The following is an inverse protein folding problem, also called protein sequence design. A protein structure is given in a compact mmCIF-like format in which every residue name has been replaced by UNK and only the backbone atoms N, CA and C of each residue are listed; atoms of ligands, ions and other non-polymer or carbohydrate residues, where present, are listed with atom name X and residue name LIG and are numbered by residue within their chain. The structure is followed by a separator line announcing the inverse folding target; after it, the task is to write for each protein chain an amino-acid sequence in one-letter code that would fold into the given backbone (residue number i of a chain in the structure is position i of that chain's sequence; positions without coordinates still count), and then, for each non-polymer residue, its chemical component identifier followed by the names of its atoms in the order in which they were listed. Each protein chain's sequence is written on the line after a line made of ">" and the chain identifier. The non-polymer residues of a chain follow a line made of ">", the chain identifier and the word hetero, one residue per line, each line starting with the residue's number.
data_IF_894573739315
#
_entry.id   IF_894573739315
#
_cell.length_a   1.000
_cell.length_b   1.000
_cell.length_c   1.000
_cell.angle_alpha   90.00
_cell.angle_beta   90.00
_cell.angle_gamma   90.00
#
_symmetry.space_group_name_H-M   'P 1'
#
loop_
_entity.id
_entity.type
_entity.pdbx_description
1 polymer ?
#
# COMPACT_ATOMS: atom_id res chain seq x y z
N UNK A 1 4.16 -12.16 -0.04
CA UNK A 1 4.75 -13.58 0.54
C UNK A 1 4.23 -13.73 1.40
N UNK A 2 3.92 -13.01 2.94
CA UNK A 2 3.72 -13.27 4.10
C UNK A 2 1.93 -13.88 3.58
N UNK A 3 1.29 -13.01 3.18
CA UNK A 3 -0.60 -13.17 3.06
C UNK A 3 -0.54 -14.74 2.44
N UNK A 4 -0.08 -15.18 1.65
CA UNK A 4 0.10 -16.09 0.67
C UNK A 4 0.35 -17.33 1.67
N UNK A 5 1.60 -16.93 2.53
CA UNK A 5 1.83 -18.07 3.57
C UNK A 5 0.90 -18.37 4.48
N UNK A 6 0.12 -16.93 5.15
CA UNK A 6 -1.17 -17.18 6.36
C UNK A 6 -2.14 -17.93 5.35
N UNK A 7 -2.38 -17.57 4.18
CA UNK A 7 -3.66 -18.29 3.44
C UNK A 7 -3.38 -19.98 3.41
N UNK A 8 -2.15 -20.49 3.22
CA UNK A 8 -1.85 -21.53 3.45
C UNK A 8 -2.47 -22.42 4.34
N UNK A 9 -2.56 -21.81 5.81
CA UNK A 9 -3.32 -21.85 6.84
C UNK A 9 -1.94 -21.32 8.11
N UNK A 10 -3.23 -20.82 9.12
CA UNK A 10 -2.81 -20.47 10.38
C UNK A 10 -1.89 -21.29 11.31
N UNK A 11 -1.82 -22.44 11.26
CA UNK A 11 -0.90 -23.16 12.39
C UNK A 11 0.27 -23.54 11.00
N UNK A 12 0.19 -23.73 9.92
CA UNK A 12 1.29 -24.23 9.10
C UNK A 12 2.37 -23.70 9.45
N UNK A 13 3.32 -22.68 9.70
CA UNK A 13 4.21 -22.56 10.23
C UNK A 13 5.06 -23.33 11.46
N UNK A 14 3.64 -23.96 12.74
CA UNK A 14 3.98 -24.93 13.58
C UNK A 14 4.70 -26.43 13.16
N UNK A 15 4.40 -26.81 11.68
CA UNK A 15 4.90 -28.22 11.56
C UNK A 15 6.30 -28.20 11.62
N UNK A 16 6.98 -26.66 11.97
CA UNK A 16 8.40 -26.73 11.50
C UNK A 16 9.17 -26.92 12.56
N UNK A 17 10.22 -26.83 12.77
CA UNK A 17 10.93 -26.04 14.01
C UNK A 17 12.03 -24.74 13.56
N UNK A 18 11.29 -23.91 13.93
CA UNK A 18 11.66 -22.03 13.56
C UNK A 18 12.84 -21.59 15.16
N UNK A 19 13.14 -22.28 15.90
CA UNK A 19 14.10 -21.97 16.96
C UNK A 19 15.12 -21.22 16.36
N UNK A 20 16.07 -21.36 15.20
CA UNK A 20 16.85 -20.32 14.91
C UNK A 20 16.74 -19.50 14.32
N UNK A 21 15.19 -18.66 14.30
CA UNK A 21 15.32 -17.42 13.88
C UNK A 21 15.07 -16.43 14.95
N UNK A 22 16.03 -15.58 14.69
CA UNK A 22 16.12 -14.36 15.44
C UNK A 22 15.37 -13.08 14.88
N UNK A 23 15.18 -12.64 14.02
CA UNK A 23 15.20 -11.65 13.29
C UNK A 23 14.16 -12.18 11.61
N UNK A 24 13.08 -11.51 11.72
CA UNK A 24 12.33 -11.48 10.16
C UNK A 24 12.40 -9.79 9.80
N UNK A 25 12.28 -9.91 8.74
CA UNK A 25 11.92 -8.58 8.05
C UNK A 25 10.56 -8.89 6.92
N UNK A 26 10.45 -7.14 6.67
CA UNK A 26 8.81 -7.23 5.94
C UNK A 26 9.37 -5.81 5.12
N UNK A 27 9.38 -6.25 3.70
CA UNK A 27 9.97 -5.17 3.11
C UNK A 27 8.54 -4.88 1.34
N UNK A 28 8.78 -3.70 0.86
CA UNK A 28 7.85 -3.49 -0.40
C UNK A 28 6.66 -3.11 -0.35
N UNK A 29 6.10 -3.29 0.63
CA UNK A 29 4.67 -2.36 0.76
C UNK A 29 4.45 -2.56 1.97
N UNK A 30 3.78 -1.47 2.61
CA UNK A 30 3.02 -1.81 3.90
C UNK A 30 2.73 -3.20 4.84
N UNK A 31 2.78 -3.42 5.69
CA UNK A 31 2.20 -5.19 6.01
C UNK A 31 1.18 -4.29 6.75
N UNK A 32 -0.44 -5.34 6.60
CA UNK A 32 -1.27 -5.08 7.28
C UNK A 32 -1.02 -5.57 9.31
N UNK A 33 -1.84 -5.21 10.15
CA UNK A 33 -1.76 -5.27 11.01
C UNK A 33 -1.59 -7.26 11.50
N UNK A 34 -3.15 -7.34 10.96
CA UNK A 34 -3.32 -9.25 11.18
C UNK A 34 -2.09 -9.84 10.57
N UNK A 35 -1.40 -9.66 9.30
CA UNK A 35 -0.59 -10.08 8.75
C UNK A 35 0.75 -10.16 9.72
N UNK A 36 0.98 -8.82 9.93
CA UNK A 36 2.07 -8.57 11.06
C UNK A 36 2.06 -9.26 12.15
N UNK A 37 0.96 -9.67 12.61
CA UNK A 37 1.07 -10.23 14.22
C UNK A 37 0.73 -12.01 13.77
N UNK A 38 0.33 -12.38 12.84
CA UNK A 38 0.32 -13.60 12.61
C UNK A 38 2.15 -14.12 12.51
N UNK A 39 2.65 -13.05 11.56
CA UNK A 39 3.71 -13.48 11.18
C UNK A 39 4.81 -13.26 12.69
N UNK A 40 4.63 -12.45 13.71
CA UNK A 40 5.22 -12.03 15.13
C UNK A 40 4.83 -13.60 15.82
N UNK A 41 3.48 -13.79 15.92
CA UNK A 41 3.38 -14.87 16.91
C UNK A 41 3.90 -16.06 16.67
N UNK A 42 3.53 -16.26 15.12
CA UNK A 42 3.67 -17.73 14.40
C UNK A 42 4.93 -18.32 13.86
N UNK A 43 5.37 -17.41 13.29
CA UNK A 43 7.05 -17.56 12.63
C UNK A 43 7.46 -17.12 13.27
N UNK A 44 7.86 -16.03 14.23
CA UNK A 44 8.74 -15.53 14.85
C UNK A 44 8.56 -15.91 16.59
N UNK A 45 7.79 -16.46 17.01
CA UNK A 45 7.30 -17.36 18.43
C UNK A 45 7.27 -16.23 19.00
N UNK A 46 6.73 -14.84 18.35
CA UNK A 46 6.72 -13.81 19.88
C UNK A 46 8.10 -13.42 20.38
N UNK A 47 8.97 -13.53 19.81
CA UNK A 47 10.68 -13.41 20.07
C UNK A 47 11.17 -12.82 19.39
N UNK A 48 11.49 -13.22 18.23
CA UNK A 48 11.87 -12.47 16.70
C UNK A 48 11.31 -11.01 16.73
N UNK A 49 12.34 -9.80 16.51
CA UNK A 49 11.92 -8.55 16.02
C UNK A 49 11.39 -8.69 14.46
N UNK A 50 11.05 -8.45 14.20
CA UNK A 50 10.38 -7.78 13.22
C UNK A 50 10.71 -6.33 12.78
N UNK A 51 11.31 -6.31 11.37
CA UNK A 51 12.10 -5.57 10.96
C UNK A 51 11.28 -4.98 9.85
N UNK A 52 10.32 -4.42 10.05
CA UNK A 52 9.40 -3.85 8.86
C UNK A 52 9.94 -2.01 8.33
N UNK A 53 10.76 -2.64 7.14
CA UNK A 53 11.61 -1.46 6.65
C UNK A 53 10.73 -0.94 5.33
N UNK A 54 11.06 0.54 5.67
CA UNK A 54 10.45 1.60 4.21
C UNK A 54 11.89 2.52 3.92
N UNK A 55 12.12 2.10 2.23
CA UNK A 55 13.01 2.47 1.47
C UNK A 55 12.05 2.48 0.10
N UNK A 56 12.83 3.22 -1.13
CA UNK A 56 12.66 3.28 -2.20
C UNK A 56 14.42 2.54 -3.35
N UNK A 57 13.89 2.66 -4.25
CA UNK A 57 15.33 2.01 -5.56
C UNK A 57 15.80 3.66 -5.81
N UNK A 58 15.30 5.11 -4.74
CA UNK A 58 15.66 6.49 -5.18
C UNK A 58 16.74 6.19 -3.77
N UNK A 59 16.70 5.79 -2.65
CA UNK A 59 16.85 5.58 -1.36
C UNK A 59 18.27 5.11 -1.90
N UNK A 60 18.35 4.28 -2.30
CA UNK A 60 19.88 3.53 -3.05
C UNK A 60 19.52 2.57 -1.46
N UNK A 61 18.74 2.22 -0.59
CA UNK A 61 18.66 1.34 0.84
C UNK A 61 18.05 1.68 1.69
N UNK A 62 18.28 1.43 2.67
CA UNK A 62 16.77 1.05 3.98
C UNK A 62 17.41 2.75 4.27
N UNK A 63 16.33 3.48 4.69
CA UNK A 63 15.91 4.56 6.06
C UNK A 63 15.36 4.91 6.76
N UNK A 64 14.45 3.94 6.93
CA UNK A 64 13.13 4.02 7.92
C UNK A 64 13.03 2.69 8.39
N UNK A 65 13.46 1.93 9.45
CA UNK A 65 13.92 0.86 10.07
C UNK A 65 14.04 1.04 11.62
N UNK A 66 13.12 -0.17 12.54
CA UNK A 66 13.33 -0.55 13.68
C UNK A 66 15.21 -1.62 13.80
N UNK A 67 15.82 -1.05 14.62
CA UNK A 67 17.28 -1.30 15.15
C UNK A 67 16.96 -2.82 16.26
N UNK A 68 16.79 -4.37 15.73
CA UNK A 68 16.55 -5.14 16.27
C UNK A 68 17.39 -4.70 17.95
N UNK A 69 16.59 -5.39 18.89
CA UNK A 69 17.23 -5.40 20.33
C UNK A 69 17.23 -3.74 20.91
N UNK A 70 16.95 -2.70 20.12
CA UNK A 70 17.17 -1.07 20.42
C UNK A 70 15.84 -0.34 20.31
N UNK A 71 15.01 -0.79 19.24
CA UNK A 71 14.02 -0.37 18.99
C UNK A 71 12.78 -0.91 19.44
N UNK A 72 11.88 -0.22 20.02
CA UNK A 72 10.85 -1.24 20.34
C UNK A 72 9.44 -1.09 19.41
N UNK A 73 9.21 -2.71 18.36
CA UNK A 73 8.53 -2.69 17.69
C UNK A 73 7.03 -2.60 17.70
N UNK A 74 6.51 -1.95 16.47
CA UNK A 74 4.75 -1.88 16.62
C UNK A 74 4.79 -2.23 15.24
N UNK A 75 3.26 -3.26 15.21
CA UNK A 75 2.60 -3.69 14.38
C UNK A 75 2.45 -2.65 12.92
N UNK A 76 2.80 -3.11 12.08
CA UNK A 76 2.72 -1.90 10.61
C UNK A 76 3.24 -0.60 10.67
N UNK A 77 4.47 -0.84 11.27
CA UNK A 77 5.40 0.99 11.34
C UNK A 77 6.91 0.60 11.46
N UNK A 78 7.32 1.31 10.28
CA UNK A 78 8.38 1.04 9.97
C UNK A 78 9.55 1.70 11.03
N UNK A 79 8.68 2.65 11.86
CA UNK A 79 9.11 3.05 13.16
C UNK A 79 10.43 4.23 12.97
N UNK A 80 11.96 4.63 13.53
CA UNK A 80 12.28 5.47 13.74
C UNK A 80 13.08 5.43 12.30
N UNK A 81 13.65 7.05 11.66
CA UNK A 81 14.45 7.05 10.71
C UNK A 81 16.15 6.47 11.08
N UNK A 82 16.63 5.96 10.47
CA UNK A 82 18.16 5.43 10.71
C UNK A 82 18.98 6.45 10.53
N UNK A 83 20.28 6.31 11.94
CA UNK A 83 21.05 7.46 12.32
C UNK A 83 21.28 8.43 10.93
N UNK A 84 21.74 9.33 10.73
CA UNK A 84 21.89 10.40 9.33
C UNK A 84 20.72 10.68 9.17
N UNK A 85 19.50 10.22 8.97
CA UNK A 85 18.54 10.56 7.91
C UNK A 85 17.16 11.36 8.86
N UNK A 86 17.09 12.28 8.29
CA UNK A 86 16.24 13.48 8.46
C UNK A 86 14.95 13.25 7.84
N UNK A 87 14.06 12.03 7.89
CA UNK A 87 12.39 12.29 7.80
C UNK A 87 11.38 12.96 8.52
N UNK A 88 10.46 13.71 8.24
CA UNK A 88 9.89 14.48 8.53
C UNK A 88 8.23 14.33 7.54
N UNK A 89 6.99 14.05 8.21
CA UNK A 89 6.16 14.39 7.80
C UNK A 89 5.62 15.26 7.92
N UNK A 90 5.12 15.85 6.44
CA UNK A 90 4.82 17.56 5.83
C UNK A 90 3.57 17.54 5.19
N UNK A 91 3.00 18.47 5.51
CA UNK A 91 1.79 18.89 4.53
C UNK A 91 2.50 19.51 3.32
N UNK A 92 0.96 19.44 2.52
CA UNK A 92 1.51 20.51 1.06
C UNK A 92 2.10 21.72 0.97
N UNK A 93 1.40 22.77 2.21
CA UNK A 93 2.57 23.67 1.98
C UNK A 93 3.39 24.10 3.04
N UNK A 94 4.58 22.65 3.11
CA UNK A 94 5.85 22.29 4.14
C UNK A 94 5.55 22.29 5.53
N UNK A 95 4.47 22.57 6.20
CA UNK A 95 4.94 22.74 7.53
C UNK A 95 4.44 21.18 7.96
N UNK A 96 5.27 20.67 9.39
CA UNK A 96 5.14 19.95 10.18
C UNK A 96 3.39 19.14 10.53
N UNK A 97 3.03 18.31 10.32
CA UNK A 97 1.92 17.28 10.45
C UNK A 97 1.77 17.44 12.09
N UNK A 98 0.83 17.26 12.19
CA UNK A 98 0.34 16.89 14.06
C UNK A 98 0.65 15.49 13.86
N UNK A 99 0.92 14.82 15.42
CA UNK A 99 1.03 13.78 16.01
C UNK A 99 -0.63 13.11 15.21
N UNK A 100 0.13 11.91 14.67
CA UNK A 100 -1.15 11.03 14.23
C UNK A 100 -2.42 11.92 13.02
N UNK A 101 -1.43 12.78 12.72
CA UNK A 101 -2.62 13.50 11.19
C UNK A 101 -1.34 13.21 9.75
N UNK A 102 -2.21 12.73 8.70
CA UNK A 102 -1.30 11.91 7.75
C UNK A 102 -0.80 13.06 7.03
N UNK A 103 0.43 13.10 6.28
CA UNK A 103 0.76 13.86 5.25
C UNK A 103 1.43 13.11 4.12
N UNK A 104 2.71 13.97 3.77
CA UNK A 104 3.30 13.47 3.31
C UNK A 104 5.38 13.04 3.74
N UNK A 105 5.71 11.72 3.39
CA UNK A 105 6.71 11.47 3.66
C UNK A 105 7.93 11.93 2.75
N UNK A 106 9.11 13.30 4.13
CA UNK A 106 10.08 13.97 3.15
C UNK A 106 10.86 13.70 3.80
N UNK A 107 12.17 13.57 2.78
CA UNK A 107 13.60 13.75 3.60
C UNK A 107 13.95 14.84 3.69
N UNK A 108 14.88 15.85 4.31
CA UNK A 108 14.89 17.11 4.66
C UNK A 108 16.27 17.30 4.46
N UNK A 109 17.29 16.15 4.84
CA UNK A 109 18.31 16.62 4.50
C UNK A 109 19.01 15.37 3.46
N UNK A 110 20.51 15.88 2.64
CA UNK A 110 20.62 14.66 1.70
C UNK A 110 21.83 13.37 2.36
N UNK A 111 21.32 12.62 2.35
CA UNK A 111 22.01 10.94 2.59
C UNK A 111 23.14 10.62 1.54
N UNK A 112 23.78 9.42 2.05
CA UNK A 112 25.18 9.19 1.14
C UNK A 112 24.55 8.66 -0.21
N UNK A 113 23.59 7.36 0.12
CA UNK A 113 22.88 6.78 -1.13
C UNK A 113 21.98 7.15 -2.08
N UNK A 114 21.72 8.23 -1.49
CA UNK A 114 20.47 9.61 -2.43
C UNK A 114 20.75 9.35 -3.94
N UNK A 115 19.56 9.23 -4.37
CA UNK A 115 19.71 9.30 -6.11
C UNK A 115 20.11 10.31 -6.29
N UNK A 116 20.83 10.50 -7.46
CA UNK A 116 22.00 11.75 -7.99
C UNK A 116 20.87 12.21 -9.22
N UNK A 117 20.38 11.41 -9.74
CA UNK A 117 20.08 11.86 -11.37
C UNK A 117 18.89 10.49 -11.41
N UNK A 118 18.05 11.08 -12.63
CA UNK A 118 17.45 10.08 -13.45
C UNK A 118 18.52 10.13 -14.92
N UNK A 119 19.32 8.70 -15.72
CA UNK A 119 20.22 8.88 -17.28
C UNK A 119 19.03 9.33 -17.65
N UNK A 120 19.64 10.68 -18.29
CA UNK A 120 19.18 11.26 -19.75
C UNK A 120 17.95 12.51 -19.50
N UNK A 121 17.62 12.13 -18.35
CA UNK A 121 16.21 13.16 -18.02
C UNK A 121 16.10 14.18 -16.26
N UNK A 122 17.28 14.99 -16.74
CA UNK A 122 17.21 16.00 -15.25
C UNK A 122 15.75 16.49 -14.82
N UNK A 123 15.23 16.68 -15.72
CA UNK A 123 14.04 17.81 -15.77
C UNK A 123 13.45 16.65 -14.90
N UNK A 124 12.88 15.35 -15.11
CA UNK A 124 12.60 14.45 -14.46
C UNK A 124 13.03 14.39 -12.99
N UNK A 125 13.91 14.45 -12.78
CA UNK A 125 14.67 13.78 -11.33
C UNK A 125 14.22 15.30 -10.55
N UNK A 126 14.41 16.49 -11.11
CA UNK A 126 13.57 17.18 -10.05
C UNK A 126 12.15 17.55 -10.17
N UNK A 127 11.62 17.70 -11.02
CA UNK A 127 10.24 17.44 -11.05
C UNK A 127 9.54 16.31 -10.11
N UNK A 128 9.50 15.32 -10.45
CA UNK A 128 9.12 14.24 -9.54
C UNK A 128 9.26 14.01 -7.94
N UNK A 129 10.69 14.64 -7.69
CA UNK A 129 11.21 14.54 -6.29
C UNK A 129 11.46 15.75 -5.57
N UNK A 130 11.67 17.29 -6.47
CA UNK A 130 12.14 18.45 -5.57
C UNK A 130 11.57 19.95 -5.86
N UNK A 131 10.28 19.65 -6.51
CA UNK A 131 9.61 20.64 -7.16
C UNK A 131 8.50 20.67 -6.33
N UNK A 132 7.67 20.05 -5.23
CA UNK A 132 6.62 20.16 -4.92
C UNK A 132 6.20 20.91 -3.19
N UNK A 133 7.16 20.26 -2.11
CA UNK A 133 7.18 20.70 -1.17
C UNK A 133 8.39 21.58 -0.77
N UNK A 134 8.39 22.55 -0.33
CA UNK A 134 9.13 23.11 0.47
C UNK A 134 9.20 23.22 2.17
N UNK A 135 10.19 22.98 2.54
CA UNK A 135 10.55 23.45 4.17
C UNK A 135 11.51 24.33 4.46
N UNK A 136 11.15 25.37 5.25
CA UNK A 136 11.61 26.80 5.06
C UNK A 136 12.26 27.61 3.75
N UNK A 137 11.41 27.24 3.09
CA UNK A 137 12.04 27.84 1.32
C UNK A 137 12.57 27.04 0.77
N UNK A 138 13.14 25.79 1.17
CA UNK A 138 14.24 25.14 0.18
C UNK A 138 13.09 23.72 -0.31
N UNK A 139 13.39 23.39 -1.39
CA UNK A 139 12.90 21.76 -1.60
C UNK A 139 13.23 20.61 -1.06
N UNK A 140 12.45 20.15 -0.36
CA UNK A 140 12.78 18.92 0.08
C UNK A 140 12.43 17.55 -0.93
N UNK A 141 13.56 16.31 -0.74
CA UNK A 141 12.69 15.01 -1.26
C UNK A 141 11.36 14.78 -0.97
N UNK A 142 10.72 14.58 -2.04
CA UNK A 142 9.44 13.97 -1.53
C UNK A 142 9.49 12.68 -2.16
N UNK A 143 9.08 11.97 -1.53
CA UNK A 143 9.25 10.51 -1.95
C UNK A 143 8.21 10.34 -2.60
N UNK A 144 6.93 10.76 -2.24
CA UNK A 144 5.55 10.45 -3.04
C UNK A 144 4.99 9.20 -2.47
N UNK A 145 5.35 9.15 -0.91
CA UNK A 145 4.18 8.16 0.32
C UNK A 145 3.56 8.89 0.97
N UNK A 146 2.56 8.67 1.36
CA UNK A 146 1.75 9.14 2.64
C UNK A 146 2.57 8.12 3.88
N UNK A 147 2.65 9.23 5.16
CA UNK A 147 2.92 8.88 6.10
C UNK A 147 1.87 9.35 7.83
N UNK A 148 2.22 9.09 8.35
CA UNK A 148 1.85 8.94 9.73
C UNK A 148 2.79 9.26 10.89
N UNK A 149 3.54 10.48 11.48
CA UNK A 149 3.95 10.36 12.72
C UNK A 149 3.49 10.25 13.96
N UNK A 150 3.66 9.57 14.97
CA UNK A 150 3.20 9.92 16.32
C UNK A 150 3.81 10.28 17.66
N UNK A 151 3.23 10.48 18.64
CA UNK A 151 3.68 11.36 19.34
C UNK A 151 5.17 11.05 19.70
N UNK A 152 5.95 9.72 19.84
CA UNK A 152 7.35 8.98 20.45
C UNK A 152 8.21 9.27 18.67
N UNK A 153 7.10 9.90 17.93
CA UNK A 153 8.44 9.84 16.30
C UNK A 153 8.44 8.85 15.55
N UNK A 154 7.18 8.17 15.67
CA UNK A 154 7.25 6.53 14.68
C UNK A 154 6.79 7.04 13.92
N UNK A 155 6.81 6.62 12.59
CA UNK A 155 6.53 6.60 11.22
C UNK A 155 5.67 5.49 10.89
N UNK A 156 4.85 5.70 10.65
CA UNK A 156 3.92 4.60 9.55
C UNK A 156 3.35 4.89 8.45
N UNK A 157 3.52 3.95 7.07
CA UNK A 157 4.04 4.45 6.17
C UNK A 157 2.10 4.07 5.50
N UNK A 158 1.60 4.52 5.31
CA UNK A 158 0.29 4.44 4.71
C UNK A 158 -0.05 4.14 3.21
N UNK A 159 1.00 4.21 2.26
CA UNK A 159 0.93 3.80 1.04
C UNK A 159 1.83 5.15 0.35
N UNK A 160 1.19 5.12 -1.07
CA UNK A 160 1.52 5.64 -2.41
C UNK A 160 0.89 7.13 -2.09
N UNK A 161 1.36 8.28 -2.41
CA UNK A 161 0.60 9.94 -2.73
C UNK A 161 -0.41 9.30 -3.78
N UNK A 162 0.14 8.94 -4.96
CA UNK A 162 -0.96 8.88 -5.89
C UNK A 162 -2.23 7.40 -5.62
N UNK A 163 -1.77 6.53 -4.87
CA UNK A 163 -2.86 5.33 -4.17
C UNK A 163 -3.83 6.18 -3.02
N UNK A 164 -3.69 7.33 -2.67
CA UNK A 164 -4.59 7.74 -1.89
C UNK A 164 -5.65 8.36 -2.73
N UNK A 165 -7.38 8.07 -2.33
CA UNK A 165 -8.28 8.51 -2.65
C UNK A 165 -8.94 9.52 -1.91
N UNK A 166 -9.18 10.80 -2.70
CA UNK A 166 -10.07 11.68 -1.95
C UNK A 166 -11.16 11.38 -2.03
N UNK A 167 -11.58 10.78 -1.14
CA UNK A 167 -13.17 10.98 -0.63
C UNK A 167 -14.36 12.21 -0.44
N UNK A 168 -14.86 12.92 -0.71
CA UNK A 168 -15.67 14.12 -0.02
C UNK A 168 -14.53 15.08 1.08
N UNK A 169 -13.38 15.23 0.51
CA UNK A 169 -12.46 15.59 1.45
C UNK A 169 -11.63 15.12 2.13
N UNK A 170 -12.10 14.20 2.53
CA UNK A 170 -11.17 13.20 3.42
C UNK A 170 -9.87 11.56 2.53
N UNK A 171 -8.65 11.94 3.09
CA UNK A 171 -7.84 10.92 2.41
C UNK A 171 -7.77 9.65 3.15
N UNK A 172 -8.55 9.19 2.07
CA UNK A 172 -8.67 7.33 2.31
C UNK A 172 -7.07 6.61 1.78
N UNK A 173 -6.22 5.75 2.18
CA UNK A 173 -5.29 5.07 1.59
C UNK A 173 -5.92 3.60 0.89
N UNK A 174 -6.00 3.27 -0.18
CA UNK A 174 -6.41 2.22 -0.96
C UNK A 174 -5.81 0.68 0.03
N UNK A 175 -4.57 1.09 0.79
CA UNK A 175 -3.96 -0.15 1.12
C UNK A 175 -4.77 -0.71 2.66
N UNK A 176 -5.31 0.95 3.62
CA UNK A 176 -6.35 0.54 4.56
C UNK A 176 -7.80 -0.29 4.17
N UNK A 177 -7.83 0.66 3.22
CA UNK A 177 -9.52 -0.39 2.43
C UNK A 177 -9.18 -1.73 1.78
N UNK A 178 -8.02 -2.11 1.32
CA UNK A 178 -7.60 -3.37 1.13
C UNK A 178 -7.02 -4.20 2.18
N UNK A 179 -6.82 -3.81 3.11
CA UNK A 179 -7.05 -4.19 4.35
C UNK A 179 -7.63 -4.92 5.10
N UNK A 180 -9.13 -3.73 4.94
CA UNK A 180 -10.67 -4.36 5.90
C UNK A 180 -11.34 -5.22 4.96
N UNK A 181 -10.73 -5.12 3.70
CA UNK A 181 -11.94 -5.72 2.53
C UNK A 181 -11.26 -7.33 2.60
N UNK A 182 -9.95 -7.54 2.81
CA UNK A 182 -8.84 -8.86 2.80
C UNK A 182 -9.86 -9.22 3.93
N UNK A 183 -10.59 -9.30 4.98
CA UNK A 183 -11.52 -9.86 6.37
C UNK A 183 -12.29 -10.50 5.52
N UNK A 184 -13.45 -10.36 4.82
CA UNK A 184 -14.39 -11.27 4.52
C UNK A 184 -13.58 -12.68 3.71
N UNK A 185 -14.14 -13.68 4.44
CA UNK A 185 -13.69 -15.03 4.44
C UNK A 185 -13.76 -15.23 2.89
N UNK A 186 -14.62 -14.65 1.97
CA UNK A 186 -14.66 -14.91 0.27
C UNK A 186 -13.65 -14.16 -0.59
N UNK A 187 -12.39 -13.11 0.08
CA UNK A 187 -12.07 -12.22 -0.78
C UNK A 187 -10.19 -13.17 -0.24
N UNK A 188 -9.55 -13.81 -1.44
CA UNK A 188 -7.98 -13.68 -1.96
C UNK A 188 -7.43 -12.40 -1.97
N UNK A 189 -7.75 -11.64 -2.75
CA UNK A 189 -6.96 -10.83 -2.81
C UNK A 189 -7.74 -9.74 -3.15
N UNK A 190 -7.51 -8.52 -3.05
CA UNK A 190 -7.97 -6.95 -3.90
C UNK A 190 -7.06 -5.87 -3.71
N UNK A 191 -7.25 -5.09 -4.80
CA UNK A 191 -6.65 -4.06 -5.04
C UNK A 191 -7.83 -2.93 -5.73
N UNK A 192 -7.67 -1.85 -4.82
CA UNK A 192 -8.69 -0.56 -4.81
C UNK A 192 -7.65 0.40 -5.45
N UNK A 193 -8.89 1.54 -6.37
CA UNK A 193 -8.24 2.73 -6.62
C UNK A 193 -9.40 3.92 -6.70
N UNK A 194 -8.87 4.90 -6.67
CA UNK A 194 -9.88 5.53 -7.02
C UNK A 194 -10.36 6.40 -8.25
N UNK A 195 -11.60 6.58 -8.49
CA UNK A 195 -11.92 7.22 -10.32
C UNK A 195 -12.46 8.36 -9.62
N UNK A 196 -12.38 9.09 -10.60
CA UNK A 196 -13.63 10.75 -10.40
C UNK A 196 -14.87 10.02 -10.21
N UNK A 197 -15.16 11.02 -8.89
CA UNK A 197 -16.58 11.20 -9.06
C UNK A 197 -17.20 12.27 -8.47
N UNK A 198 -18.40 12.74 -9.60
CA UNK A 198 -19.07 14.58 -9.61
C UNK A 198 -19.29 14.65 -8.66
N UNK A 199 -19.52 14.27 -7.40
CA UNK A 199 -20.22 14.48 -6.28
C UNK A 199 -19.24 14.56 -5.04
N UNK A 200 -18.43 13.46 -4.89
CA UNK A 200 -17.35 13.12 -3.88
C UNK A 200 -16.08 13.25 -4.28
N UNK A 201 -15.74 13.84 -5.68
CA UNK A 201 -14.40 14.26 -5.88
C UNK A 201 -13.93 13.04 -6.73
N UNK A 202 -13.60 11.91 -5.64
CA UNK A 202 -13.35 10.58 -6.23
C UNK A 202 -14.22 9.74 -5.33
N UNK A 203 -14.50 8.61 -5.84
CA UNK A 203 -14.99 7.64 -5.30
C UNK A 203 -14.11 5.75 -5.41
N UNK A 204 -14.21 5.00 -4.47
CA UNK A 204 -13.32 4.13 -4.02
C UNK A 204 -14.27 2.81 -5.00
N UNK A 205 -13.41 2.24 -6.12
CA UNK A 205 -13.39 1.02 -6.90
C UNK A 205 -12.37 0.21 -6.56
N UNK A 206 -12.95 -1.27 -6.41
CA UNK A 206 -11.92 -2.16 -6.06
C UNK A 206 -12.36 -3.38 -6.85
N UNK A 207 -10.76 -3.81 -7.67
CA UNK A 207 -10.96 -4.83 -7.91
C UNK A 207 -10.38 -6.51 -6.58
N UNK A 208 -11.83 -7.53 -7.07
CA UNK A 208 -11.87 -8.20 -5.76
C UNK A 208 -11.18 -9.67 -6.43
N UNK A 209 -10.39 -10.74 -5.86
CA UNK A 209 -10.34 -11.87 -6.51
C UNK A 209 -11.05 -13.00 -5.39
N UNK A 210 -11.69 -13.82 -5.61
CA UNK A 210 -12.79 -14.82 -4.47
C UNK A 210 -12.13 -16.15 -4.77
N UNK A 211 -12.66 -16.57 -3.35
CA UNK A 211 -11.77 -17.65 -3.21
C UNK A 211 -12.42 -18.62 -4.66
N UNK A 212 -11.66 -19.87 -4.74
CA UNK A 212 -12.07 -20.80 -6.05
C UNK A 212 -12.60 -20.57 -6.94
N UNK A 213 -12.77 -19.24 -7.66
CA UNK A 213 -12.69 -18.95 -9.11
C UNK A 213 -14.03 -18.43 -9.28
N UNK A 214 -15.02 -18.37 -7.83
CA UNK A 214 -16.17 -18.25 -7.88
C UNK A 214 -17.26 -17.00 -8.56
N UNK A 215 -17.74 -17.22 -10.21
CA UNK A 215 -18.52 -16.55 -10.42
C UNK A 215 -19.82 -16.29 -10.25
N UNK A 216 -19.75 -15.25 -8.99
CA UNK A 216 -20.75 -14.24 -8.69
C UNK A 216 -21.82 -13.95 -9.88
N UNK A 217 -23.29 -14.35 -9.65
CA UNK A 217 -24.11 -13.71 -10.34
C UNK A 217 -24.67 -12.57 -10.40
N UNK A 218 -25.18 -11.95 -10.53
CA UNK A 218 -25.49 -10.09 -10.29
C UNK A 218 -26.21 -9.90 -8.69
N UNK A 219 -26.73 -10.75 -8.49
CA UNK A 219 -27.36 -10.62 -7.04
C UNK A 219 -26.10 -11.61 -6.03
N UNK A 220 -25.64 -12.02 -6.15
CA UNK A 220 -24.37 -12.61 -5.36
C UNK A 220 -23.60 -11.53 -4.97
N UNK A 221 -23.26 -11.31 -6.41
CA UNK A 221 -22.41 -9.41 -6.11
C UNK A 221 -22.86 -8.74 -5.39
N UNK A 222 -23.78 -8.27 -5.43
CA UNK A 222 -25.00 -7.20 -4.52
C UNK A 222 -24.56 -7.25 -3.35
N UNK A 223 -24.84 -8.26 -3.03
CA UNK A 223 -24.77 -9.06 -1.67
C UNK A 223 -23.72 -8.46 -1.08
N UNK A 224 -21.85 -9.25 -1.49
CA UNK A 224 -20.97 -9.37 -1.60
C UNK A 224 -20.41 -8.49 -1.01
N UNK A 225 -20.80 -7.18 -1.75
CA UNK A 225 -20.87 -5.65 -1.97
C UNK A 225 -20.65 -4.79 -0.99
N UNK A 226 -22.13 -5.46 -0.21
CA UNK A 226 -23.07 -4.85 0.96
C UNK A 226 -22.17 -5.39 1.98
N UNK A 227 -21.79 -6.42 1.96
CA UNK A 227 -21.19 -7.13 2.96
C UNK A 227 -19.68 -6.56 3.62
N UNK A 228 -19.18 -6.58 2.59
CA UNK A 228 -17.82 -5.64 2.31
C UNK A 228 -18.30 -3.93 2.56
N UNK A 229 -19.33 -3.40 2.70
CA UNK A 229 -19.47 -2.26 2.85
C UNK A 229 -19.49 -1.98 4.45
N UNK A 230 -20.32 -3.23 4.88
CA UNK A 230 -20.37 -3.35 6.53
C UNK A 230 -18.87 -3.74 6.76
N UNK A 231 -18.24 -4.01 6.75
CA UNK A 231 -16.75 -4.38 6.91
C UNK A 231 -16.14 -2.84 6.72
N UNK A 232 -15.88 -2.46 5.94
CA UNK A 232 -15.03 -1.47 6.00
C UNK A 232 -15.96 -0.05 6.59
N UNK A 233 -17.55 0.15 7.02
CA UNK A 233 -18.38 0.73 7.83
C UNK A 233 -17.47 0.70 9.46
N UNK A 234 -17.12 -0.35 9.75
CA UNK A 234 -17.05 -0.53 11.04
C UNK A 234 -15.23 -0.18 11.31
N UNK A 235 -14.90 -1.06 10.35
CA UNK A 235 -13.25 -0.88 10.59
C UNK A 235 -11.86 0.91 10.13
N UNK A 236 -12.82 1.70 9.18
CA UNK A 236 -12.49 2.99 8.60
C UNK A 236 -13.49 3.71 9.31
N UNK A 237 -14.56 3.64 8.83
CA UNK A 237 -16.21 4.40 9.21
C UNK A 237 -17.06 4.59 7.46
N UNK A 238 -17.70 5.38 8.24
CA UNK A 238 -19.03 5.54 6.84
C UNK A 238 -18.57 5.99 5.38
N UNK A 239 -17.45 6.79 5.71
CA UNK A 239 -16.92 7.51 4.12
C UNK A 239 -16.51 6.69 3.40
N UNK A 240 -15.58 5.52 3.97
CA UNK A 240 -14.93 4.49 3.10
C UNK A 240 -15.82 3.18 2.59
N UNK A 241 -16.70 3.82 1.50
CA UNK A 241 -17.36 3.01 0.70
C UNK A 241 -17.05 2.69 -0.72
N UNK A 242 -17.46 1.27 -0.90
CA UNK A 242 -16.86 1.17 -2.61
C UNK A 242 -18.23 1.65 -3.32
N UNK A 243 -17.89 2.43 -4.10
CA UNK A 243 -18.92 2.73 -5.26
C UNK A 243 -19.49 1.32 -6.45
N UNK A 244 -17.99 0.82 -6.48
CA UNK A 244 -18.03 0.02 -7.37
C UNK A 244 -17.32 -1.15 -6.56
N UNK A 245 -17.34 -2.75 -7.56
CA UNK A 245 -16.52 -3.91 -7.59
C UNK A 245 -16.45 -4.74 -8.57
N UNK A 246 -15.69 -4.91 -8.90
CA UNK A 246 -14.97 -5.86 -10.31
C UNK A 246 -14.51 -7.35 -9.60
N UNK A 247 -15.10 -8.20 -10.07
CA UNK A 247 -14.76 -9.52 -9.53
C UNK A 247 -13.98 -10.12 -10.80
N UNK A 248 -12.50 -10.15 -10.58
CA UNK A 248 -11.86 -10.53 -11.41
C UNK A 248 -11.22 -12.13 -11.32
N UNK A 249 -10.40 -12.58 -11.87
CA UNK A 249 -9.70 -14.00 -12.17
C UNK A 249 -8.21 -13.81 -11.11
N UNK A 250 -7.74 -12.55 -11.47
CA UNK A 250 -7.00 -12.49 -10.83
C UNK A 250 -5.92 -11.10 -10.89
N UNK A 251 -5.52 -10.27 -10.18
CA UNK A 251 -4.51 -8.79 -10.62
C UNK A 251 -3.27 -9.00 -10.96
N UNK A 252 -3.11 -7.77 -11.78
CA UNK A 252 -1.87 -7.21 -12.86
C UNK A 252 -0.36 -7.35 -12.03
N UNK A 253 0.17 -7.92 -11.94
CA UNK A 253 1.60 -7.87 -10.49
C UNK A 253 2.64 -7.44 -11.49
N UNK A 254 3.56 -6.72 -11.32
CA UNK A 254 5.17 -7.29 -12.09
C UNK A 254 5.63 -8.65 -10.73
N UNK A 255 6.80 -8.86 -12.23
CA UNK A 255 7.56 -9.86 -11.83
C UNK A 255 8.15 -10.07 -10.41
N UNK A 256 7.89 -9.36 -9.76
CA UNK A 256 8.56 -9.17 -8.33
C UNK A 256 7.22 -8.97 -6.90
N UNK A 257 6.10 -8.98 -7.99
CA UNK A 257 4.85 -9.12 -7.34
C UNK A 257 3.99 -8.38 -7.03
N UNK A 258 4.55 -7.20 -6.95
CA UNK A 258 4.02 -5.63 -7.02
C UNK A 258 2.69 -5.64 -7.46
N UNK A 259 1.30 -4.86 -6.86
CA UNK A 259 -0.16 -4.85 -8.10
C UNK A 259 0.32 -3.31 -8.93
N UNK A 260 0.22 -3.86 -10.02
CA UNK A 260 -0.07 -2.22 -11.20
C UNK A 260 -1.23 -1.74 -11.18
N UNK A 261 -1.35 -0.59 -9.98
CA UNK A 261 -2.36 -0.20 -9.92
C UNK A 261 -2.83 0.90 -10.66
N UNK A 262 -1.71 1.60 -11.20
CA UNK A 262 -1.83 2.50 -12.19
C UNK A 262 -2.57 1.72 -13.62
N UNK A 263 -2.21 0.67 -14.08
CA UNK A 263 -2.89 -0.18 -15.07
C UNK A 263 -4.67 -0.44 -14.62
N UNK A 264 -4.76 -1.24 -13.49
CA UNK A 264 -6.26 -1.22 -12.73
C UNK A 264 -7.03 0.12 -12.40
N UNK A 265 -6.29 1.94 -12.23
CA UNK A 265 -7.21 2.61 -12.37
C UNK A 265 -7.64 3.02 -14.06
N UNK A 266 -6.61 2.95 -15.03
CA UNK A 266 -6.68 3.39 -16.46
C UNK A 266 -8.06 2.23 -16.85
N UNK A 267 -8.09 0.78 -16.52
CA UNK A 267 -9.33 0.16 -16.56
C UNK A 267 -10.48 0.73 -15.89
N UNK A 268 -10.42 0.86 -15.10
CA UNK A 268 -11.76 1.28 -14.09
C UNK A 268 -12.21 2.41 -14.80
N UNK A 269 -11.28 3.20 -14.88
CA UNK A 269 -11.51 4.63 -15.95
C UNK A 269 -12.16 4.21 -17.45
N UNK A 270 -11.96 3.21 -17.87
CA UNK A 270 -12.14 3.09 -19.18
C UNK A 270 -11.29 3.88 -20.44
N UNK A 271 -10.18 4.43 -19.51
CA UNK A 271 -9.02 5.06 -20.14
C UNK A 271 -8.08 3.42 -21.09
N UNK A 272 -7.29 4.41 -22.61
CA UNK A 272 -6.31 3.60 -23.17
C UNK A 272 -5.60 3.48 -22.26
N UNK A 273 -4.90 1.86 -21.96
CA UNK A 273 -3.58 1.56 -21.77
C UNK A 273 -2.35 2.56 -22.18
N UNK A 274 -1.58 3.01 -21.60
CA UNK A 274 -0.17 3.95 -22.09
C UNK A 274 0.87 3.17 -21.12
N UNK A 275 0.73 2.21 -20.15
CA UNK A 275 1.73 1.87 -19.18
C UNK A 275 2.29 0.69 -20.02
N UNK A 276 3.97 0.42 -19.56
CA UNK A 276 4.41 -0.35 -19.81
C UNK A 276 4.28 -1.60 -19.20
N UNK A 277 3.83 -2.55 -19.97
CA UNK A 277 3.73 -4.05 -19.81
C UNK A 277 4.48 -5.21 -19.88
N UNK A 278 5.81 -4.42 -20.10
CA UNK A 278 7.42 -5.45 -20.17
C UNK A 278 7.65 -6.27 -18.64
N UNK A 279 6.83 -5.61 -17.72
CA UNK A 279 7.30 -5.76 -16.63
C UNK A 279 6.17 -6.63 -15.83
N UNK A 280 5.13 -6.86 -16.30
CA UNK A 280 3.87 -7.98 -16.08
C UNK A 280 4.70 -9.11 -15.95
N UNK A 281 4.27 -9.89 -14.80
CA UNK A 281 4.51 -11.56 -14.68
C UNK A 281 3.38 -12.25 -15.58
N UNK A 282 2.31 -11.67 -15.82
CA UNK A 282 1.16 -12.47 -16.66
C UNK A 282 0.17 -11.45 -17.46
N UNK A 283 0.83 -11.15 -18.67
CA UNK A 283 -0.16 -10.17 -19.74
C UNK A 283 -1.65 -10.56 -19.79
N UNK A 284 -1.79 -12.02 -19.52
CA UNK A 284 -3.11 -12.92 -20.15
C UNK A 284 -4.55 -11.98 -18.89
N UNK A 285 -3.77 -12.27 -17.56
CA UNK A 285 -4.77 -11.63 -16.92
C UNK A 285 -5.54 -9.81 -17.04
N UNK A 286 -4.58 -9.33 -17.68
CA UNK A 286 -4.81 -7.87 -18.14
C UNK A 286 -5.98 -7.74 -18.91
N UNK A 287 -6.19 -8.62 -20.31
CA UNK A 287 -6.86 -9.45 -21.24
C UNK A 287 -8.13 -10.02 -20.47
N UNK A 288 -8.12 -10.48 -19.50
CA UNK A 288 -9.38 -10.97 -18.95
C UNK A 288 -10.14 -10.03 -18.37
N UNK A 289 -9.40 -9.33 -17.48
CA UNK A 289 -10.08 -8.07 -16.98
C UNK A 289 -10.55 -7.43 -18.04
N UNK A 290 -10.44 -6.85 -18.94
CA UNK A 290 -10.17 -5.97 -20.20
C UNK A 290 -11.65 -6.73 -20.73
N UNK A 291 -11.85 -7.91 -21.01
CA UNK A 291 -12.73 -8.98 -21.63
C UNK A 291 -14.41 -8.81 -20.54
N UNK A 292 -14.14 -8.99 -19.46
CA UNK A 292 -14.88 -8.49 -18.44
C UNK A 292 -15.82 -6.99 -18.54
N UNK A 293 -14.84 -5.90 -18.72
CA UNK A 293 -15.29 -4.71 -18.70
C UNK A 293 -16.42 -4.53 -20.25
N UNK A 294 -15.41 -4.96 -21.04
CA UNK A 294 -16.52 -5.10 -22.93
C UNK A 294 -17.56 -6.05 -22.30
N UNK A 295 -17.90 -6.54 -21.45
CA UNK A 295 -19.39 -7.43 -21.29
C UNK A 295 -19.87 -7.13 -20.55
N UNK A 296 -19.79 -5.70 -20.01
CA UNK A 296 -20.62 -4.92 -18.56
C UNK A 296 -21.49 -3.23 -19.78
N UNK A 297 -20.50 -3.75 -21.03
CA UNK A 297 -21.65 -2.55 -21.96
C UNK A 297 -22.44 -3.49 -22.34
#
# INVERSE_FOLDING_TARGET
>A
AIRMLHAKGENEPLKYNLESLKVLGTVGEPINPTAWKWFYEKIGNSKCSIVDTWWQTETGGHIISPLPGATPIRASCATLPLPGIHAEVLNEDGTKTKPGEQGFLCITKPWPSMVRNIWGDEKRYIDSYFSQIKLNGEYVYLSGDGAIVDENGYITIIGRTDDIVNVSGHRIGTAEVESAISKHEMVVECAVVGIPDTIKGEGLFAFVVLCDGAKCNLGESLELLKEMNHILSVEIGKIAKLDNVMYVPGLPKTRSGKIMRRLLKSIAKKEPITQDLSTLEDVNVVKEIMSIVQMEE
#
